data_IF_850979980058
#
_entry.id   IF_850979980058
#
_cell.length_a   1.000
_cell.length_b   1.000
_cell.length_c   1.000
_cell.angle_alpha   90.00
_cell.angle_beta   90.00
_cell.angle_gamma   90.00
#
_symmetry.space_group_name_H-M   'P 1'
#
loop_
_entity.id
_entity.type
_entity.pdbx_description
1 polymer ?
#
# COMPACT_ATOMS: atom_id res chain seq x y z
N UNK A 1 -17.91 -8.41 -5.08
CA UNK A 1 -17.73 -7.68 -6.26
C UNK A 1 -16.31 -7.48 -6.08
N UNK A 2 -15.55 -7.91 -7.33
CA UNK A 2 -14.10 -7.60 -7.78
C UNK A 2 -13.89 -6.28 -7.80
N UNK A 3 -14.91 -5.13 -8.17
CA UNK A 3 -14.08 -3.48 -8.41
C UNK A 3 -13.77 -3.28 -7.02
N UNK A 4 -13.69 -3.67 -6.28
CA UNK A 4 -13.10 -3.40 -4.91
C UNK A 4 -11.38 -3.28 -5.03
N UNK A 5 -11.21 -3.97 -6.08
CA UNK A 5 -9.79 -3.88 -5.87
C UNK A 5 -9.03 -2.30 -6.78
N UNK A 6 -10.28 -2.26 -7.63
CA UNK A 6 -9.66 -0.76 -8.35
C UNK A 6 -9.15 0.41 -7.42
N UNK A 7 -9.79 0.83 -6.11
CA UNK A 7 -8.58 1.84 -5.37
C UNK A 7 -7.53 1.24 -4.73
N UNK A 8 -6.68 -0.11 -4.30
CA UNK A 8 -5.71 -0.58 -3.93
C UNK A 8 -4.52 -0.51 -5.20
N UNK A 9 -5.36 -1.24 -6.17
CA UNK A 9 -4.09 -1.23 -7.26
C UNK A 9 -3.84 -0.22 -7.93
N UNK A 10 -4.90 0.60 -8.32
CA UNK A 10 -4.30 2.25 -8.83
C UNK A 10 -3.30 2.60 -7.78
N UNK A 11 -3.96 2.44 -6.49
CA UNK A 11 -2.91 3.28 -5.80
C UNK A 11 -1.69 2.49 -5.52
N UNK A 12 -1.15 1.35 -5.57
CA UNK A 12 -0.08 0.59 -5.89
C UNK A 12 0.42 0.83 -7.59
N UNK A 13 -0.16 0.87 -8.79
CA UNK A 13 0.21 1.41 -9.81
C UNK A 13 1.21 2.97 -9.69
N UNK A 14 0.48 3.64 -8.80
CA UNK A 14 1.03 5.39 -8.88
C UNK A 14 2.15 5.19 -7.57
N UNK A 15 2.41 4.41 -6.21
CA UNK A 15 3.63 4.41 -5.84
C UNK A 15 4.70 3.55 -5.99
N UNK A 16 4.46 2.38 -6.27
CA UNK A 16 5.44 1.24 -6.94
C UNK A 16 6.38 2.41 -7.57
N UNK A 17 6.40 3.43 -8.29
CA UNK A 17 7.52 3.90 -9.08
C UNK A 17 8.11 5.05 -8.22
N UNK A 18 7.07 5.75 -7.30
CA UNK A 18 7.60 6.67 -7.10
C UNK A 18 8.48 6.48 -4.95
N UNK A 19 8.37 5.11 -5.04
CA UNK A 19 8.70 4.44 -4.20
C UNK A 19 10.37 3.93 -4.67
N UNK A 20 10.53 3.64 -5.47
CA UNK A 20 11.45 2.40 -5.99
C UNK A 20 12.37 3.92 -7.17
N UNK A 21 11.77 4.89 -7.76
CA UNK A 21 12.29 5.35 -8.79
C UNK A 21 12.75 6.95 -7.91
N UNK A 22 12.23 7.52 -7.50
CA UNK A 22 12.12 8.74 -6.50
C UNK A 22 12.60 8.87 -5.35
N UNK A 23 12.45 7.78 -4.38
CA UNK A 23 12.68 7.42 -2.68
C UNK A 23 13.73 6.58 -3.19
N UNK A 24 13.89 5.83 -3.80
CA UNK A 24 15.00 4.52 -4.19
C UNK A 24 14.96 3.34 -2.43
N UNK A 25 13.77 3.32 -2.49
CA UNK A 25 13.09 1.95 -1.53
C UNK A 25 13.58 1.38 -1.55
N UNK A 26 14.43 0.24 -0.98
CA UNK A 26 14.84 -0.78 -0.69
C UNK A 26 14.44 -2.24 0.24
N UNK A 27 14.12 -3.39 -0.55
CA UNK A 27 13.81 -4.08 0.59
C UNK A 27 14.78 -5.50 0.37
N UNK A 28 14.50 -6.47 1.00
CA UNK A 28 15.15 -7.79 1.16
C UNK A 28 14.60 -8.75 0.43
N UNK A 29 15.42 -9.41 -0.71
CA UNK A 29 14.68 -10.56 -1.64
C UNK A 29 13.99 -11.21 -0.99
N UNK A 30 14.12 -11.82 0.24
CA UNK A 30 13.07 -12.77 1.01
C UNK A 30 11.75 -12.35 1.53
N UNK A 31 11.28 -10.96 1.47
CA UNK A 31 10.56 -10.05 1.52
C UNK A 31 9.88 -9.97 0.54
N UNK A 32 10.33 -10.20 -1.07
CA UNK A 32 9.29 -9.74 -2.21
C UNK A 32 8.14 -10.55 -2.38
N UNK A 33 7.24 -9.60 -2.77
CA UNK A 33 5.63 -10.54 -2.29
C UNK A 33 4.69 -10.36 -1.45
N UNK A 34 5.57 -10.02 -0.17
CA UNK A 34 5.04 -10.13 1.23
C UNK A 34 3.83 -9.08 1.71
N UNK A 35 4.20 -7.91 0.63
CA UNK A 35 3.69 -6.53 1.18
C UNK A 35 3.95 -6.31 2.61
N UNK A 36 2.75 -5.76 3.10
CA UNK A 36 2.48 -5.29 4.78
C UNK A 36 2.34 -6.62 5.61
N UNK A 37 2.49 -7.82 4.99
CA UNK A 37 2.07 -8.84 5.54
C UNK A 37 2.53 -9.35 6.81
N UNK A 38 2.45 -9.08 8.44
CA UNK A 38 3.30 -9.45 9.58
C UNK A 38 4.11 -8.21 9.29
N UNK A 39 4.22 -7.04 8.88
CA UNK A 39 4.96 -6.09 8.90
C UNK A 39 6.63 -6.29 7.57
N UNK A 40 6.60 -7.90 7.07
CA UNK A 40 7.42 -8.31 6.78
C UNK A 40 8.55 -7.09 5.65
N UNK A 41 7.46 -6.43 5.26
CA UNK A 41 7.53 -5.07 4.17
C UNK A 41 8.73 -4.02 5.17
N UNK A 42 8.16 -3.51 5.78
CA UNK A 42 8.65 -2.22 6.85
C UNK A 42 10.07 -3.05 7.30
N UNK A 43 9.90 -3.84 8.00
CA UNK A 43 11.10 -4.72 8.54
C UNK A 43 12.10 -5.04 7.61
N UNK A 44 11.73 -5.21 6.25
CA UNK A 44 13.10 -6.07 5.36
C UNK A 44 13.24 -4.55 5.18
N UNK A 45 12.76 -3.64 4.60
CA UNK A 45 13.22 -2.00 4.33
C UNK A 45 14.49 -1.62 5.36
N UNK A 46 13.80 -1.78 6.52
CA UNK A 46 14.79 -1.43 7.81
C UNK A 46 15.75 -2.30 7.49
N UNK A 47 16.47 -3.33 7.11
CA UNK A 47 17.43 -4.86 7.08
C UNK A 47 18.05 -3.85 6.15
N UNK A 48 17.50 -3.63 5.33
CA UNK A 48 18.15 -3.06 3.60
C UNK A 48 18.67 -2.06 3.35
N UNK A 49 17.77 -0.79 3.77
CA UNK A 49 18.22 0.59 4.60
C UNK A 49 18.93 1.26 5.62
N UNK A 50 18.51 0.43 6.93
CA UNK A 50 19.46 0.91 7.95
C UNK A 50 18.20 1.36 8.59
N UNK A 51 18.60 1.87 9.94
CA UNK A 51 17.58 2.17 11.00
C UNK A 51 17.51 3.86 10.74
N UNK A 52 18.01 4.47 10.28
CA UNK A 52 18.22 6.09 9.93
C UNK A 52 16.76 6.60 10.08
N UNK A 53 16.28 8.19 10.49
CA UNK A 53 15.37 8.63 11.09
C UNK A 53 14.89 8.96 9.50
N UNK A 54 15.43 9.28 8.40
CA UNK A 54 14.81 9.58 7.01
C UNK A 54 14.67 8.12 6.67
N UNK A 55 14.71 6.53 6.85
CA UNK A 55 13.95 5.64 6.47
C UNK A 55 12.82 5.36 7.05
N UNK A 56 12.86 5.65 8.26
CA UNK A 56 11.94 6.00 9.08
C UNK A 56 10.57 6.24 8.87
N UNK A 57 10.62 7.56 7.95
CA UNK A 57 9.78 8.88 7.64
C UNK A 57 9.22 8.44 6.58
N UNK A 58 10.33 7.51 5.61
CA UNK A 58 10.10 7.11 3.89
C UNK A 58 8.82 5.93 4.53
N UNK A 59 9.52 5.11 5.30
CA UNK A 59 8.41 3.94 5.71
C UNK A 59 6.83 4.57 6.49
N UNK A 60 6.63 5.50 7.22
CA UNK A 60 5.63 6.30 7.40
C UNK A 60 4.62 6.53 6.27
N UNK A 61 5.40 7.57 5.29
CA UNK A 61 4.86 8.01 4.07
C UNK A 61 4.35 7.62 3.83
N UNK A 62 5.75 6.08 3.30
CA UNK A 62 5.05 5.46 1.63
C UNK A 62 4.47 4.03 2.40
N UNK A 63 4.45 3.93 3.22
CA UNK A 63 3.89 2.28 3.53
C UNK A 63 2.50 2.61 4.31
N UNK A 64 2.26 3.71 4.87
CA UNK A 64 1.10 4.16 5.71
C UNK A 64 0.13 5.15 5.07
N UNK A 65 0.99 6.46 5.11
CA UNK A 65 0.18 7.66 4.94
C UNK A 65 -0.59 7.90 3.65
N UNK A 66 0.41 7.53 2.48
CA UNK A 66 0.08 8.15 1.08
C UNK A 66 -0.95 6.83 0.75
N UNK A 67 -0.75 6.26 0.46
CA UNK A 67 -1.27 4.38 0.52
C UNK A 67 -2.34 4.83 0.88
N UNK A 68 -3.01 5.12 1.68
CA UNK A 68 -4.06 5.12 2.97
C UNK A 68 -5.15 6.43 2.32
N UNK A 69 -4.30 7.70 2.01
CA UNK A 69 -5.21 8.91 1.41
C UNK A 69 -5.34 8.38 -0.08
N UNK A 70 -4.64 8.28 -0.80
CA UNK A 70 -4.85 8.04 -2.47
C UNK A 70 -5.65 7.11 -2.71
N UNK A 71 -5.76 5.98 -1.55
CA UNK A 71 -6.58 4.61 -1.88
C UNK A 71 -8.06 5.47 -1.21
N UNK A 72 -8.17 5.85 -0.07
CA UNK A 72 -9.24 6.23 0.46
C UNK A 72 -9.70 7.49 -0.70
N UNK A 73 -9.30 8.21 -1.29
CA UNK A 73 -9.74 8.96 -2.73
C UNK A 73 -10.55 8.41 -3.42
N UNK A 74 -9.36 7.32 -4.32
CA UNK A 74 -10.02 6.64 -5.09
C UNK A 74 -10.94 5.82 -4.38
N UNK A 75 -11.23 5.30 -3.38
CA UNK A 75 -12.67 4.80 -3.09
C UNK A 75 -13.55 5.30 -2.61
N UNK A 76 -13.27 6.70 -2.68
CA UNK A 76 -14.47 7.50 -2.79
C UNK A 76 -15.21 7.66 -4.06
N UNK A 77 -14.28 8.21 -4.70
CA UNK A 77 -14.69 8.19 -6.42
C UNK A 77 -15.43 6.87 -6.60
N UNK A 78 -14.99 6.15 -7.04
CA UNK A 78 -15.61 4.25 -7.18
C UNK A 78 -17.21 4.64 -6.43
N UNK A 79 -16.85 4.39 -4.76
CA UNK A 79 -18.12 4.71 -4.29
C UNK A 79 -19.24 5.73 -5.12
N UNK A 80 -18.74 6.70 -5.38
CA UNK A 80 -19.62 7.91 -6.04
C UNK A 80 -20.31 7.62 -7.31
N UNK A 81 -19.55 6.96 -8.31
CA UNK A 81 -19.62 6.00 -9.49
C UNK A 81 -20.50 4.64 -9.09
N UNK A 82 -20.99 4.52 -7.77
CA UNK A 82 -21.80 3.19 -7.51
C UNK A 82 -20.92 2.00 -8.06
N UNK A 83 -19.78 2.28 -8.29
CA UNK A 83 -18.81 1.15 -8.22
C UNK A 83 -18.34 -0.10 -6.80
N UNK A 84 -18.25 0.26 -6.03
CA UNK A 84 -18.52 0.32 -4.58
C UNK A 84 -19.41 0.39 -3.96
N UNK A 85 -19.89 -0.40 -3.05
CA UNK A 85 -20.95 -0.05 -1.91
C UNK A 85 -20.91 -0.93 -0.59
N UNK A 86 -21.64 0.10 0.17
CA UNK A 86 -21.22 -0.76 1.54
C UNK A 86 -21.73 -2.43 1.22
N UNK A 87 -21.27 -3.04 2.39
CA UNK A 87 -21.04 -5.06 2.93
C UNK A 87 -20.02 -5.68 1.36
N UNK A 88 -19.38 -4.41 0.20
CA UNK A 88 -18.85 -5.32 -0.59
C UNK A 88 -17.77 -5.87 -0.12
N UNK A 89 -16.70 -5.69 0.65
CA UNK A 89 -15.80 -5.48 1.56
C UNK A 89 -15.97 -6.97 2.65
N UNK A 90 -17.27 -7.51 3.14
CA UNK A 90 -17.73 -8.50 3.84
C UNK A 90 -17.63 -9.86 3.61
N UNK A 91 -16.57 -10.77 4.50
CA UNK A 91 -16.47 -11.69 3.91
C UNK A 91 -17.91 -12.49 4.58
N UNK A 92 -18.26 -13.33 3.56
CA UNK A 92 -19.17 -14.33 3.94
C UNK A 92 -18.29 -15.72 4.97
N UNK A 93 -18.87 -15.32 6.10
CA UNK A 93 -18.06 -16.72 6.71
C UNK A 93 -19.54 -17.07 7.11
N UNK A 94 -19.46 -18.64 6.95
CA UNK A 94 -20.19 -19.52 6.75
C UNK A 94 -20.14 -19.87 7.99
#
# INVERSE_FOLDING_TARGET
>A
NPRILIPPTLTAIILAPIGTLVFHMKNVPTGAGMGTSGFVGQVGTLDAMGYSAQVWWSIALLHFLLPALICAALSWLCYRQGWIRDGDLRLATG
#
